data_IF_893422361281
#
_entry.id   IF_893422361281
#
_cell.length_a   1.000
_cell.length_b   1.000
_cell.length_c   1.000
_cell.angle_alpha   90.00
_cell.angle_beta   90.00
_cell.angle_gamma   90.00
#
_symmetry.space_group_name_H-M   'P 1'
#
loop_
_entity.id
_entity.type
_entity.pdbx_description
1 polymer ?
#
# COMPACT_ATOMS: atom_id res chain seq x y z
N UNK A 1 -38.55 0.30 -28.82
CA UNK A 1 -37.78 -0.89 -28.26
C UNK A 1 -37.72 -2.21 -29.01
N UNK A 2 -39.34 -2.18 -30.00
CA UNK A 2 -39.57 -3.49 -30.64
C UNK A 2 -38.72 -3.21 -31.83
N UNK A 3 -38.12 -2.52 -32.43
CA UNK A 3 -37.11 -1.83 -33.72
C UNK A 3 -36.14 -2.11 -33.62
N UNK A 4 -35.62 -1.61 -32.59
CA UNK A 4 -33.83 -2.24 -32.11
C UNK A 4 -33.46 -3.53 -31.88
N UNK A 5 -34.76 -4.02 -31.31
CA UNK A 5 -34.58 -6.03 -31.45
C UNK A 5 -34.64 -6.16 -33.36
N UNK A 6 -35.18 -5.64 -33.39
CA UNK A 6 -35.46 -6.52 -34.77
C UNK A 6 -34.36 -6.13 -36.19
N UNK A 7 -33.83 -5.14 -35.69
CA UNK A 7 -32.63 -4.33 -36.37
C UNK A 7 -31.22 -4.99 -35.59
N UNK A 8 -31.01 -5.44 -34.59
CA UNK A 8 -29.99 -6.79 -34.11
C UNK A 8 -30.17 -8.05 -34.79
N UNK A 9 -31.32 -8.30 -35.20
CA UNK A 9 -31.88 -9.56 -35.61
C UNK A 9 -31.04 -9.65 -36.88
N UNK A 10 -31.49 -8.78 -37.97
CA UNK A 10 -30.77 -8.80 -39.33
C UNK A 10 -29.81 -8.03 -39.89
N UNK A 11 -28.68 -7.40 -39.11
CA UNK A 11 -27.82 -7.36 -39.15
C UNK A 11 -26.53 -7.62 -38.46
N UNK A 12 -26.69 -8.99 -37.72
CA UNK A 12 -26.03 -9.26 -36.42
C UNK A 12 -24.53 -8.87 -36.68
N UNK A 13 -23.77 -8.84 -37.38
CA UNK A 13 -21.78 -8.73 -37.79
C UNK A 13 -22.09 -7.48 -36.94
N UNK A 14 -22.53 -6.30 -37.35
CA UNK A 14 -22.20 -5.11 -37.14
C UNK A 14 -22.04 -4.62 -35.73
N UNK A 15 -23.02 -5.32 -35.19
CA UNK A 15 -23.42 -4.94 -33.44
C UNK A 15 -22.21 -6.11 -32.50
N UNK A 16 -22.37 -7.09 -33.68
CA UNK A 16 -21.07 -8.44 -33.16
C UNK A 16 -19.36 -7.18 -32.81
N UNK A 17 -19.70 -6.72 -34.44
CA UNK A 17 -17.55 -6.45 -33.90
C UNK A 17 -17.68 -5.16 -32.97
N UNK A 18 -19.03 -4.24 -33.15
CA UNK A 18 -19.29 -3.17 -31.81
C UNK A 18 -19.02 -3.78 -30.13
N UNK A 19 -19.85 -5.04 -30.34
CA UNK A 19 -19.83 -5.68 -29.09
C UNK A 19 -18.09 -5.91 -28.44
N UNK A 20 -17.61 -6.71 -29.78
CA UNK A 20 -16.21 -7.16 -29.60
C UNK A 20 -15.29 -6.56 -29.08
N UNK A 21 -15.42 -4.97 -29.52
CA UNK A 21 -14.63 -3.74 -29.47
C UNK A 21 -14.82 -2.97 -28.30
N UNK A 22 -15.45 -3.44 -28.03
CA UNK A 22 -16.22 -2.63 -26.29
C UNK A 22 -15.91 -3.49 -25.15
N UNK A 23 -15.88 -4.98 -25.47
CA UNK A 23 -15.49 -6.03 -24.36
C UNK A 23 -14.34 -5.37 -24.16
N UNK A 24 -13.33 -5.68 -25.52
CA UNK A 24 -12.10 -5.77 -25.68
C UNK A 24 -11.56 -4.31 -24.85
N UNK A 25 -11.48 -3.64 -25.06
CA UNK A 25 -11.50 -2.30 -24.35
C UNK A 25 -12.26 -2.29 -22.82
N UNK A 26 -13.31 -2.30 -22.45
CA UNK A 26 -13.27 -2.90 -20.85
C UNK A 26 -12.66 -4.09 -20.50
N UNK A 27 -12.61 -5.17 -21.19
CA UNK A 27 -11.34 -6.06 -20.46
C UNK A 27 -10.45 -5.41 -20.26
N UNK A 28 -9.70 -4.54 -20.80
CA UNK A 28 -8.28 -3.79 -20.86
C UNK A 28 -8.35 -3.41 -19.77
N UNK A 29 -9.04 -2.49 -19.42
CA UNK A 29 -9.48 -1.13 -18.67
C UNK A 29 -9.84 -1.57 -17.19
N UNK A 30 -10.58 -2.53 -17.12
CA UNK A 30 -10.48 -4.00 -15.99
C UNK A 30 -9.12 -4.53 -15.52
N UNK A 31 -8.57 -5.03 -16.41
CA UNK A 31 -6.86 -5.45 -16.13
C UNK A 31 -5.60 -4.55 -15.84
N UNK A 32 -5.93 -3.50 -16.36
CA UNK A 32 -5.17 -2.32 -16.21
C UNK A 32 -5.52 -1.58 -14.82
N UNK A 33 -6.64 -1.76 -14.23
CA UNK A 33 -7.21 -1.35 -13.06
C UNK A 33 -6.83 -2.26 -11.70
N UNK A 34 -7.14 -3.45 -12.12
CA UNK A 34 -6.48 -4.84 -11.58
C UNK A 34 -4.72 -4.91 -10.89
N UNK A 35 -4.68 -4.67 -12.11
CA UNK A 35 -3.00 -4.31 -11.96
C UNK A 35 -2.67 -3.41 -11.36
N UNK A 36 -3.43 -2.00 -11.45
CA UNK A 36 -2.98 -0.84 -10.18
C UNK A 36 -3.24 -0.99 -8.74
N UNK A 37 -4.12 -1.80 -8.56
CA UNK A 37 -4.61 -2.28 -7.27
C UNK A 37 -3.97 -2.87 -6.73
N UNK A 38 -3.59 -4.04 -7.48
CA UNK A 38 -2.29 -5.09 -6.76
C UNK A 38 -1.18 -4.85 -6.68
N UNK A 39 -0.42 -3.84 -7.46
CA UNK A 39 1.22 -3.46 -7.58
C UNK A 39 0.57 -2.03 -6.61
N UNK A 40 -0.29 -1.44 -6.10
CA UNK A 40 -0.54 -0.36 -5.37
C UNK A 40 -0.77 -1.39 -3.56
N UNK A 41 -0.96 -2.41 -3.51
CA UNK A 41 -1.23 -3.42 -2.24
C UNK A 41 -0.38 -3.69 -1.89
N UNK A 42 0.31 -3.78 -2.99
CA UNK A 42 1.48 -5.25 -2.88
C UNK A 42 3.15 -4.06 -2.14
N UNK A 43 2.56 -2.54 -2.20
CA UNK A 43 3.63 -1.80 -1.61
C UNK A 43 2.91 -1.31 -0.65
N UNK A 44 1.87 -1.30 -0.25
CA UNK A 44 0.95 -0.40 0.65
C UNK A 44 0.68 -0.98 1.71
N UNK A 45 -0.06 -1.97 1.62
CA UNK A 45 -0.52 -2.36 2.23
C UNK A 45 -0.62 -2.66 3.75
N UNK A 46 0.75 -2.80 4.24
CA UNK A 46 1.25 -2.41 5.79
C UNK A 46 1.07 -1.43 6.60
N UNK A 47 0.95 -0.29 5.84
CA UNK A 47 0.65 0.77 6.40
C UNK A 47 -0.65 1.24 6.24
N UNK A 48 -1.24 1.17 5.26
CA UNK A 48 -2.78 0.97 5.25
C UNK A 48 -3.86 0.29 6.44
N UNK A 49 -3.06 -0.88 6.85
CA UNK A 49 -3.14 -1.63 7.90
C UNK A 49 -3.09 -0.69 9.20
N UNK A 50 -2.07 -0.02 9.43
CA UNK A 50 -2.31 0.59 10.49
C UNK A 50 -3.15 1.30 11.31
N UNK A 51 -3.55 0.82 12.63
CA UNK A 51 -4.90 1.63 13.47
C UNK A 51 -5.12 2.85 13.71
N UNK A 52 -4.58 3.31 13.72
CA UNK A 52 -4.29 4.89 13.40
C UNK A 52 -5.05 6.03 12.34
N UNK A 53 -5.26 7.09 12.63
CA UNK A 53 -5.29 8.34 11.99
C UNK A 53 -4.65 9.21 10.95
N UNK A 54 -3.83 8.90 11.92
CA UNK A 54 -2.42 9.76 11.39
C UNK A 54 -1.31 8.83 11.66
N UNK A 55 0.00 9.48 10.96
CA UNK A 55 1.32 9.17 11.10
C UNK A 55 2.30 10.05 11.18
N UNK A 56 2.98 10.22 12.17
CA UNK A 56 3.80 11.21 12.57
C UNK A 56 5.56 10.88 12.30
N UNK A 57 6.06 11.68 11.61
CA UNK A 57 7.34 11.16 11.13
C UNK A 57 8.46 12.43 11.53
N UNK A 58 9.45 12.72 11.51
CA UNK A 58 10.37 13.66 12.16
C UNK A 58 10.18 14.69 10.90
N UNK A 59 10.48 16.13 11.10
CA UNK A 59 10.66 16.90 9.87
C UNK A 59 11.24 17.05 8.92
N UNK A 60 12.71 16.34 9.22
CA UNK A 60 13.94 15.90 8.65
C UNK A 60 13.55 14.69 7.57
N UNK A 61 12.84 13.73 7.69
CA UNK A 61 12.47 12.74 7.50
C UNK A 61 12.04 12.48 5.83
N UNK A 62 11.09 14.05 5.19
CA UNK A 62 10.90 13.53 3.95
C UNK A 62 9.89 12.60 3.84
N UNK A 63 8.85 12.39 5.08
CA UNK A 63 8.08 11.47 5.64
C UNK A 63 8.57 10.16 5.00
N UNK A 64 9.40 9.77 5.42
CA UNK A 64 10.00 8.09 5.16
C UNK A 64 10.42 7.75 6.40
N UNK A 65 10.08 6.68 6.36
CA UNK A 65 9.81 5.51 7.95
C UNK A 65 11.90 5.44 8.06
N UNK A 66 12.48 4.68 6.93
CA UNK A 66 14.28 4.99 7.20
C UNK A 66 14.80 5.91 7.70
N UNK A 67 14.28 7.46 7.28
CA UNK A 67 14.98 8.63 7.53
C UNK A 67 14.54 8.98 8.76
N UNK A 68 13.13 8.65 9.28
CA UNK A 68 12.38 9.35 10.38
C UNK A 68 12.74 8.36 11.89
N UNK A 69 13.06 9.53 12.82
CA UNK A 69 13.34 9.39 14.11
C UNK A 69 12.78 10.25 14.97
N UNK A 70 11.95 9.27 15.66
CA UNK A 70 11.01 10.06 16.98
C UNK A 70 11.61 9.89 18.27
N UNK A 71 12.01 10.48 19.09
CA UNK A 71 12.67 10.67 20.28
C UNK A 71 11.01 10.40 21.29
N UNK A 72 11.70 10.01 22.66
CA UNK A 72 10.15 9.71 23.71
C UNK A 72 10.50 10.89 23.93
N UNK A 73 11.11 12.56 23.99
CA UNK A 73 10.75 13.48 24.20
C UNK A 73 8.85 13.95 23.27
N UNK A 74 9.75 13.68 22.21
CA UNK A 74 8.61 14.35 20.92
C UNK A 74 7.43 13.51 21.18
N UNK A 75 7.97 12.03 21.23
CA UNK A 75 6.26 10.99 21.77
C UNK A 75 5.65 11.50 22.69
N UNK A 76 6.07 12.16 24.01
CA UNK A 76 5.47 12.14 25.04
C UNK A 76 4.85 13.78 24.80
N UNK A 77 5.26 14.85 23.88
CA UNK A 77 4.63 15.78 23.41
C UNK A 77 3.55 15.24 22.79
N UNK A 78 3.63 14.86 21.78
CA UNK A 78 2.51 13.90 21.10
C UNK A 78 1.01 13.36 21.51
N UNK A 79 1.72 12.56 22.41
CA UNK A 79 0.49 11.99 23.76
C UNK A 79 -0.15 12.98 24.36
N UNK A 80 0.43 14.22 24.58
CA UNK A 80 -0.03 14.96 25.59
C UNK A 80 -1.39 16.12 24.34
N UNK A 81 -0.85 15.77 22.92
CA UNK A 81 -1.72 16.98 22.16
C UNK A 81 -3.41 16.26 22.49
N UNK A 82 -4.43 17.74 22.67
CA UNK A 82 -5.86 17.26 22.43
C UNK A 82 -6.43 16.45 21.28
N UNK A 83 -6.84 15.72 21.36
CA UNK A 83 -7.45 15.02 20.08
C UNK A 83 -7.00 13.85 19.92
N UNK A 84 -5.78 13.32 21.09
CA UNK A 84 -4.95 12.31 20.84
C UNK A 84 -5.58 11.13 21.70
N UNK A 85 -5.70 9.84 21.02
CA UNK A 85 -6.57 8.91 21.82
C UNK A 85 -5.94 7.54 22.46
N UNK A 86 -4.82 7.48 21.57
CA UNK A 86 -3.62 6.57 21.80
C UNK A 86 -2.58 6.93 20.81
N UNK A 87 -1.61 6.24 21.06
CA UNK A 87 0.13 6.44 20.19
C UNK A 87 1.06 5.12 20.50
N UNK A 88 1.23 4.29 19.49
CA UNK A 88 1.90 3.50 19.14
C UNK A 88 3.56 4.09 18.70
N UNK A 89 4.41 3.46 18.89
CA UNK A 89 5.56 3.66 17.77
C UNK A 89 5.54 2.76 16.83
N UNK A 90 5.98 2.80 15.45
CA UNK A 90 6.29 1.68 14.36
C UNK A 90 7.60 2.18 13.90
N UNK A 91 8.35 0.94 13.59
CA UNK A 91 9.52 0.59 12.86
C UNK A 91 9.48 -0.25 11.59
N UNK A 92 10.50 0.19 11.08
CA UNK A 92 10.56 -1.06 9.77
C UNK A 92 11.91 -1.30 9.13
N UNK A 93 12.65 -2.68 9.31
CA UNK A 93 13.60 -2.85 8.30
C UNK A 93 13.16 -3.47 7.06
N UNK A 94 13.84 -3.28 5.99
CA UNK A 94 14.19 -3.52 4.73
C UNK A 94 15.18 -4.79 4.30
N UNK A 95 15.16 -6.04 4.50
CA UNK A 95 16.61 -6.89 4.59
C UNK A 95 16.10 -7.94 3.52
N UNK A 96 17.68 -8.65 3.57
CA UNK A 96 17.09 -10.12 2.77
C UNK A 96 17.41 -10.84 4.44
N UNK A 97 16.76 -12.25 4.50
CA UNK A 97 16.51 -13.08 5.35
C UNK A 97 17.07 -14.54 4.59
N UNK A 98 17.78 -15.57 5.56
CA UNK A 98 17.84 -16.56 4.89
C UNK A 98 16.94 -17.64 5.40
N UNK A 99 16.27 -18.49 4.51
CA UNK A 99 15.57 -19.02 4.73
C UNK A 99 16.47 -20.58 4.61
N UNK A 100 16.06 -21.48 6.06
CA UNK A 100 17.11 -23.01 6.21
C UNK A 100 16.14 -23.63 4.89
N UNK A 101 17.10 -24.57 4.35
CA UNK A 101 16.40 -25.27 2.83
C UNK A 101 17.52 -24.85 2.01
N UNK A 102 17.63 -23.67 1.95
CA UNK A 102 17.55 -22.61 0.61
C UNK A 102 19.02 -22.58 0.62
N UNK A 103 19.38 -21.94 -1.18
CA UNK A 103 20.91 -21.95 -1.16
C UNK A 103 20.79 -20.41 -0.44
N UNK A 104 22.52 -20.71 0.22
CA UNK A 104 22.72 -19.96 0.75
C UNK A 104 22.66 -18.10 0.13
N UNK A 105 22.50 -17.96 -1.25
CA UNK A 105 22.55 -17.06 -1.86
C UNK A 105 21.42 -16.51 -2.29
N UNK A 106 20.28 -17.33 -2.04
CA UNK A 106 19.07 -17.24 -2.48
C UNK A 106 18.44 -16.51 -1.17
N UNK A 107 18.59 -15.46 -0.84
CA UNK A 107 17.78 -14.51 -0.25
C UNK A 107 16.00 -14.28 -0.52
N UNK A 108 15.38 -14.06 0.38
CA UNK A 108 13.98 -13.51 0.76
C UNK A 108 13.70 -12.30 1.17
N UNK A 109 13.14 -11.27 0.56
CA UNK A 109 13.69 -9.80 0.77
C UNK A 109 12.42 -9.58 1.56
N UNK A 110 12.47 -9.61 2.80
CA UNK A 110 11.40 -8.64 3.99
C UNK A 110 11.90 -7.68 4.51
N UNK A 111 10.15 -7.27 4.74
CA UNK A 111 10.04 -6.04 5.19
C UNK A 111 9.79 -6.31 6.84
N UNK A 112 10.64 -6.25 7.65
CA UNK A 112 10.52 -6.81 8.85
C UNK A 112 9.87 -5.45 10.24
N UNK A 113 8.80 -5.46 10.56
CA UNK A 113 7.98 -4.19 11.13
C UNK A 113 7.83 -4.66 12.71
N UNK A 114 8.45 -3.36 13.48
CA UNK A 114 8.25 -3.52 14.83
C UNK A 114 7.13 -2.59 15.08
N UNK A 115 6.25 -3.04 16.39
CA UNK A 115 4.94 -2.08 16.10
C UNK A 115 4.27 -2.42 17.77
N UNK A 116 3.86 -1.14 18.39
CA UNK A 116 3.01 -1.53 19.70
C UNK A 116 1.36 -1.39 19.86
N UNK A 117 1.16 -0.86 18.38
CA UNK A 117 -0.25 -0.94 18.27
C UNK A 117 -0.76 -1.75 16.73
N UNK A 118 -1.63 -2.85 17.47
CA UNK A 118 -1.46 -3.78 16.34
C UNK A 118 -2.42 -3.30 15.39
N UNK A 119 -1.91 -3.58 14.14
CA UNK A 119 -2.93 -3.34 12.58
C UNK A 119 -3.84 -4.25 11.97
N UNK A 120 -4.58 -3.55 11.54
CA UNK A 120 -5.64 -4.68 11.19
C UNK A 120 -5.25 -6.02 10.23
N UNK A 121 -5.66 -7.16 10.97
CA UNK A 121 -5.05 -8.45 10.58
C UNK A 121 -3.95 -8.82 11.02
N UNK A 122 -3.50 -7.99 12.08
CA UNK A 122 -1.95 -8.68 12.53
C UNK A 122 -2.43 -8.69 14.47
N UNK A 123 -2.16 -9.92 14.86
CA UNK A 123 -2.12 -10.04 16.43
C UNK A 123 -1.34 -8.99 17.34
N UNK A 124 -1.34 -9.17 18.33
CA UNK A 124 -0.97 -8.14 19.74
C UNK A 124 1.07 -8.81 19.43
N UNK A 125 1.42 -7.51 19.93
CA UNK A 125 3.29 -8.01 19.48
C UNK A 125 3.56 -9.25 20.15
N UNK A 126 4.23 -10.20 18.84
CA UNK A 126 4.62 -11.83 20.10
C UNK A 126 5.58 -11.55 20.82
N UNK A 127 6.36 -12.39 21.20
CA UNK A 127 7.70 -12.35 21.87
C UNK A 127 8.86 -11.71 21.57
N UNK A 128 9.71 -11.77 22.20
CA UNK A 128 11.44 -11.41 21.75
C UNK A 128 11.87 -12.77 21.10
N UNK A 129 12.53 -12.18 19.73
CA UNK A 129 13.12 -13.13 18.77
C UNK A 129 11.61 -13.83 18.15
N UNK A 130 10.54 -13.51 18.25
CA UNK A 130 9.28 -13.95 17.42
C UNK A 130 8.80 -12.71 16.76
N UNK A 131 8.21 -13.39 15.65
CA UNK A 131 7.62 -12.81 14.22
C UNK A 131 6.19 -13.10 13.18
N UNK A 132 5.69 -12.64 13.36
CA UNK A 132 4.30 -13.35 12.35
C UNK A 132 4.77 -13.03 10.96
N UNK A 133 4.47 -13.75 10.34
CA UNK A 133 5.03 -13.51 8.88
C UNK A 133 3.71 -13.76 7.70
N UNK A 134 4.31 -12.75 6.79
CA UNK A 134 3.04 -12.33 5.55
C UNK A 134 3.34 -13.95 4.73
N UNK A 135 1.89 -14.41 4.34
CA UNK A 135 1.72 -15.52 3.92
C UNK A 135 2.43 -15.40 1.99
N UNK A 136 2.56 -14.81 2.14
CA UNK A 136 3.61 -14.21 0.51
C UNK A 136 5.08 -14.86 0.47
N UNK A 137 5.25 -15.24 1.82
CA UNK A 137 7.01 -15.15 2.55
C UNK A 137 7.07 -17.37 1.80
N UNK A 138 5.86 -17.72 2.09
CA UNK A 138 5.64 -19.15 1.98
C UNK A 138 6.10 -19.29 0.51
N UNK A 139 5.84 -18.81 -0.31
CA UNK A 139 6.52 -18.99 -1.74
C UNK A 139 7.80 -18.78 -1.85
N UNK A 140 8.47 -18.39 -0.69
CA UNK A 140 10.01 -18.00 -0.43
C UNK A 140 10.56 -19.34 0.46
N UNK A 141 10.00 -20.52 0.68
CA UNK A 141 10.29 -21.44 2.00
C UNK A 141 9.78 -20.96 3.47
N UNK A 142 9.49 -19.81 4.11
CA UNK A 142 9.37 -19.57 4.83
C UNK A 142 7.76 -20.48 5.66
N UNK A 143 8.25 -21.33 6.85
CA UNK A 143 7.22 -21.88 6.78
C UNK A 143 7.05 -21.35 8.79
N UNK A 144 5.79 -22.08 9.18
CA UNK A 144 5.55 -21.59 11.15
C UNK A 144 6.56 -22.87 11.81
N UNK A 145 7.04 -21.93 12.53
CA UNK A 145 7.93 -22.40 13.52
C UNK A 145 9.40 -22.38 12.95
N UNK A 146 9.29 -21.93 11.90
CA UNK A 146 11.17 -22.05 11.20
C UNK A 146 11.71 -20.57 11.67
N UNK A 147 13.02 -21.37 11.88
CA UNK A 147 13.76 -19.58 12.58
C UNK A 147 14.68 -19.38 11.31
N UNK A 148 14.41 -17.88 10.70
CA UNK A 148 14.66 -17.35 9.43
C UNK A 148 15.82 -16.52 9.91
N UNK A 149 17.12 -16.29 9.41
CA UNK A 149 17.79 -15.74 9.42
C UNK A 149 18.20 -14.22 9.24
N UNK A 150 17.79 -12.83 9.41
CA UNK A 150 17.50 -11.74 9.05
C UNK A 150 18.37 -11.00 9.05
N UNK A 151 18.82 -10.38 7.36
CA UNK A 151 19.95 -9.23 7.14
C UNK A 151 21.39 -9.98 7.31
N UNK A 152 22.84 -9.02 7.00
CA UNK A 152 23.84 -9.37 6.90
C UNK A 152 24.56 -9.85 8.18
N UNK A 153 24.00 -10.15 9.36
CA UNK A 153 24.54 -10.57 10.52
C UNK A 153 23.29 -11.59 11.30
N UNK A 154 22.87 -12.05 10.53
CA UNK A 154 22.22 -13.34 10.46
C UNK A 154 21.57 -13.22 11.85
N UNK A 155 20.38 -12.09 12.48
CA UNK A 155 19.61 -12.10 13.36
C UNK A 155 18.05 -12.90 13.13
N UNK A 156 18.76 -14.04 14.61
CA UNK A 156 17.50 -15.22 14.68
C UNK A 156 16.35 -14.82 14.71
N UNK A 157 15.00 -14.48 14.07
CA UNK A 157 13.35 -14.54 14.12
C UNK A 157 12.74 -15.70 14.01
N UNK A 158 11.99 -15.85 15.08
CA UNK A 158 11.32 -17.46 14.70
C UNK A 158 9.98 -17.05 14.40
N UNK A 159 9.18 -17.47 13.10
CA UNK A 159 7.92 -17.65 12.75
C UNK A 159 7.04 -17.98 13.41
N UNK A 160 6.08 -17.24 14.46
CA UNK A 160 4.82 -17.90 15.34
C UNK A 160 4.02 -17.62 14.53
N UNK A 161 3.72 -17.44 13.35
CA UNK A 161 1.98 -17.66 12.48
C UNK A 161 1.79 -16.86 11.39
N UNK A 162 1.06 -16.47 11.01
CA UNK A 162 0.82 -15.97 9.95
C UNK A 162 -0.48 -14.83 9.72
N UNK A 163 0.09 -13.52 9.10
CA UNK A 163 -1.34 -12.57 8.68
C UNK A 163 -1.12 -12.64 7.07
N UNK A 164 -1.90 -11.98 6.58
CA UNK A 164 -2.30 -12.36 5.16
C UNK A 164 -2.88 -11.17 4.33
N UNK A 165 -1.68 -10.82 3.24
CA UNK A 165 -1.74 -9.64 2.56
C UNK A 165 -1.96 -8.23 3.21
N UNK A 166 -0.56 -8.24 3.39
CA UNK A 166 0.09 -7.61 4.14
C UNK A 166 1.80 -7.22 3.60
N UNK A 167 1.60 -6.19 2.51
CA UNK A 167 3.23 -6.26 2.13
C UNK A 167 3.40 -4.69 2.08
N UNK A 168 4.86 -4.73 1.66
CA UNK A 168 5.25 -3.18 2.24
C UNK A 168 6.50 -3.08 0.79
N UNK A 169 6.34 -1.96 0.31
CA UNK A 169 7.43 -1.96 -1.21
C UNK A 169 7.64 -3.24 -2.05
N UNK A 170 6.69 -3.84 -2.16
CA UNK A 170 6.88 -4.81 -2.60
C UNK A 170 7.70 -6.39 -2.19
N UNK A 171 7.47 -6.34 -0.81
CA UNK A 171 7.81 -7.10 -0.40
C UNK A 171 6.82 -7.64 0.71
N UNK A 172 7.31 -8.90 1.39
CA UNK A 172 6.55 -10.02 1.94
C UNK A 172 7.25 -9.32 3.44
N UNK A 173 5.53 -8.77 4.64
CA UNK A 173 6.45 -8.68 5.93
C UNK A 173 6.70 -9.46 7.44
N UNK A 174 6.91 -9.02 8.32
CA UNK A 174 7.29 -9.96 8.93
C UNK A 174 7.12 -8.58 10.30
N UNK A 175 5.97 -9.22 11.33
CA UNK A 175 5.42 -8.17 12.36
C UNK A 175 5.89 -8.66 13.68
N UNK A 176 6.87 -7.83 13.98
CA UNK A 176 7.55 -8.53 15.32
C UNK A 176 7.48 -7.21 16.22
N UNK A 177 7.74 -7.39 18.12
CA UNK A 177 7.50 -6.59 18.84
C UNK A 177 9.27 -5.57 18.72
N UNK A 178 8.89 -4.40 19.27
CA UNK A 178 9.59 -3.55 19.20
C UNK A 178 10.86 -4.06 19.43
N UNK A 179 11.10 -4.92 20.45
CA UNK A 179 12.34 -5.14 21.30
C UNK A 179 13.19 -5.87 19.89
N UNK A 180 12.71 -6.36 19.15
CA UNK A 180 13.32 -7.86 18.38
C UNK A 180 13.35 -6.69 17.24
N UNK A 181 12.33 -5.88 16.22
CA UNK A 181 12.66 -4.92 15.71
C UNK A 181 14.33 -3.68 15.74
N UNK A 182 13.82 -3.55 17.05
CA UNK A 182 15.42 -2.40 17.55
C UNK A 182 16.24 -3.82 17.33
N UNK A 183 16.52 -4.97 17.76
CA UNK A 183 17.93 -5.93 17.75
C UNK A 183 18.33 -5.68 16.10
N UNK A 184 17.43 -6.14 14.90
CA UNK A 184 17.67 -6.38 14.11
C UNK A 184 18.03 -5.08 13.11
N UNK A 185 17.75 -4.11 13.51
CA UNK A 185 17.96 -2.58 13.11
C UNK A 185 19.70 -2.52 13.29
N UNK A 186 19.84 -2.48 14.75
CA UNK A 186 21.14 -2.39 15.61
C UNK A 186 22.05 -3.48 15.45
N UNK A 187 22.01 -3.90 15.10
CA UNK A 187 22.86 -5.43 14.81
C UNK A 187 22.94 -5.38 12.92
N UNK A 188 22.14 -5.39 12.07
CA UNK A 188 22.33 -5.18 10.55
C UNK A 188 22.47 -3.45 10.29
N UNK A 189 22.08 -2.18 11.02
CA UNK A 189 22.60 -1.60 10.62
C UNK A 189 23.36 -0.38 11.47
N UNK A 190 24.17 -0.60 12.15
CA UNK A 190 24.61 -0.25 13.41
C UNK A 190 24.76 1.69 13.18
N UNK A 191 25.14 2.16 11.37
CA UNK A 191 25.05 3.63 11.48
C UNK A 191 23.65 4.34 11.75
N UNK A 192 22.59 3.73 11.44
CA UNK A 192 21.34 4.00 11.64
C UNK A 192 20.84 3.25 13.11
N UNK A 193 21.36 3.18 13.52
CA UNK A 193 20.99 2.11 15.42
C UNK A 193 19.94 3.49 16.33
N UNK A 194 19.36 2.06 16.47
CA UNK A 194 17.58 3.32 17.28
C UNK A 194 17.87 3.18 18.67
N UNK A 195 18.52 3.83 19.52
CA UNK A 195 17.80 3.97 21.27
C UNK A 195 16.92 3.44 21.57
N UNK A 196 16.67 3.24 22.70
CA UNK A 196 15.73 3.03 23.74
C UNK A 196 14.78 3.72 23.67
N UNK A 197 13.25 3.22 23.36
CA UNK A 197 12.13 4.32 22.85
C UNK A 197 12.02 5.12 21.53
N UNK A 198 12.90 4.91 20.92
CA UNK A 198 13.42 5.79 19.54
C UNK A 198 12.26 4.85 18.84
N UNK A 199 11.45 5.41 18.12
CA UNK A 199 10.72 5.14 17.01
C UNK A 199 11.21 5.87 15.33
N UNK A 200 10.56 4.81 14.27
CA UNK A 200 10.92 5.56 13.27
C UNK A 200 9.24 6.43 12.55
N UNK A 201 8.52 6.04 13.41
CA UNK A 201 7.33 6.91 13.18
C UNK A 201 6.28 6.73 14.70
N UNK A 202 5.41 7.21 14.44
CA UNK A 202 4.23 7.66 15.54
C UNK A 202 2.96 7.01 14.54
N UNK A 203 1.95 6.06 15.11
CA UNK A 203 1.07 6.00 14.56
C UNK A 203 0.32 6.18 15.88
N UNK A 204 -1.17 7.24 15.30
CA UNK A 204 -1.99 8.00 16.19
C UNK A 204 -3.29 8.18 16.18
N UNK A 205 -4.14 7.03 17.12
CA UNK A 205 -5.56 7.26 17.10
C UNK A 205 -6.09 8.53 17.12
N UNK A 206 -7.10 8.99 16.88
CA UNK A 206 -8.25 10.44 17.23
C UNK A 206 -9.22 9.90 17.85
N UNK A 207 -9.39 11.11 19.08
CA UNK A 207 -10.38 10.76 19.32
C UNK A 207 -11.98 10.82 18.42
N UNK A 208 -12.80 10.36 19.28
CA UNK A 208 -14.34 10.00 18.16
C UNK A 208 -14.44 11.53 17.70
N UNK A 209 -14.30 11.77 16.45
CA UNK A 209 -15.40 12.77 16.17
C UNK A 209 -14.30 14.26 15.80
N UNK A 210 -12.56 13.81 16.13
CA UNK A 210 -11.64 14.67 15.28
C UNK A 210 -11.27 14.35 14.19
N UNK A 211 -10.99 15.66 13.71
CA UNK A 211 -10.51 15.61 12.39
C UNK A 211 -9.36 15.11 12.26
N UNK A 212 -8.73 14.17 11.13
CA UNK A 212 -7.83 13.84 10.80
C UNK A 212 -6.51 14.43 10.60
N UNK A 213 -6.79 15.57 9.65
CA UNK A 213 -6.21 16.94 9.04
C UNK A 213 -6.18 17.95 10.11
N UNK A 214 -6.87 18.22 10.44
CA UNK A 214 -6.90 19.20 11.88
C UNK A 214 -5.94 18.70 12.81
N UNK A 215 -5.77 17.17 13.10
CA UNK A 215 -5.58 16.99 14.94
C UNK A 215 -3.54 16.82 13.94
N UNK A 216 -3.34 16.58 12.28
CA UNK A 216 -1.67 16.31 12.45
C UNK A 216 -1.17 17.80 12.45
N UNK A 217 -2.11 18.95 11.64
CA UNK A 217 -1.56 19.67 12.06
C UNK A 217 -1.43 20.78 13.30
N UNK A 218 -1.75 20.52 14.24
CA UNK A 218 -1.86 20.43 15.56
C UNK A 218 -0.89 19.80 16.47
N UNK A 219 -0.66 18.31 16.11
CA UNK A 219 0.92 17.73 16.35
C UNK A 219 1.97 18.71 16.19
N UNK A 220 2.12 19.03 14.45
CA UNK A 220 3.36 19.55 13.88
C UNK A 220 3.38 20.94 14.74
N UNK A 221 2.33 21.77 15.15
CA UNK A 221 2.84 23.12 16.00
C UNK A 221 2.95 22.80 17.59
N UNK A 222 2.06 21.73 18.48
CA UNK A 222 2.30 21.25 19.21
C UNK A 222 3.69 20.94 19.94
N UNK A 223 4.61 20.12 18.65
CA UNK A 223 5.87 19.73 18.80
C UNK A 223 6.75 20.53 18.20
N UNK A 224 6.56 21.91 18.02
CA UNK A 224 7.68 23.22 17.66
C UNK A 224 7.74 22.59 16.09
N UNK A 225 6.97 22.43 15.33
CA UNK A 225 7.39 21.98 14.27
C UNK A 225 8.22 20.52 14.24
N UNK A 226 8.54 20.35 15.14
CA UNK A 226 9.80 19.26 15.43
C UNK A 226 9.19 17.45 14.45
N UNK A 227 7.98 17.67 14.21
CA UNK A 227 6.87 16.91 13.59
C UNK A 227 6.61 17.12 11.85
N UNK A 228 6.46 16.07 11.09
CA UNK A 228 5.80 16.23 10.09
C UNK A 228 4.35 15.13 10.00
N UNK A 229 3.27 15.39 10.25
CA UNK A 229 2.55 14.39 10.81
C UNK A 229 1.49 14.43 9.52
N UNK A 230 1.11 13.53 8.70
CA UNK A 230 0.00 13.03 7.77
C UNK A 230 -0.90 12.09 7.87
N UNK A 231 -1.83 12.74 7.47
CA UNK A 231 -3.26 11.23 7.72
C UNK A 231 -2.90 9.75 7.30
N UNK A 232 -3.06 9.35 7.44
CA UNK A 232 -3.16 7.48 6.86
C UNK A 232 -2.84 7.38 5.90
N UNK A 233 -4.17 8.07 4.41
CA UNK A 233 -4.42 8.19 3.23
C UNK A 233 -3.29 9.07 2.89
N UNK A 234 -2.54 10.40 3.07
CA UNK A 234 -1.21 10.72 2.90
C UNK A 234 -0.33 10.48 3.28
N UNK A 235 -0.02 9.91 4.24
CA UNK A 235 1.23 8.69 4.85
C UNK A 235 1.58 7.93 3.73
N UNK A 236 0.28 6.70 2.97
CA UNK A 236 0.79 5.70 1.97
C UNK A 236 0.88 6.50 0.79
N UNK A 237 0.61 7.25 0.53
CA UNK A 237 1.22 8.53 -0.58
C UNK A 237 2.14 8.87 -0.65
N UNK A 238 2.52 9.02 0.72
CA UNK A 238 3.79 9.77 0.89
C UNK A 238 4.90 8.64 0.73
N UNK A 239 4.98 7.18 0.59
CA UNK A 239 5.53 5.93 0.31
C UNK A 239 6.35 6.41 -1.09
N UNK A 240 7.97 5.83 -1.31
CA UNK A 240 8.53 6.62 -2.11
C UNK A 240 8.27 5.66 -3.64
N UNK A 241 8.12 6.27 -4.41
CA UNK A 241 7.13 5.16 -5.36
C UNK A 241 5.91 5.27 -5.80
N UNK A 242 4.97 5.40 -5.05
CA UNK A 242 3.25 5.02 -4.98
C UNK A 242 2.68 6.40 -5.78
N UNK A 243 3.43 7.63 -5.43
CA UNK A 243 2.96 8.46 -5.88
C UNK A 243 2.98 8.41 -7.83
N UNK A 244 3.77 8.72 -7.99
CA UNK A 244 5.09 8.08 -9.46
C UNK A 244 3.84 7.16 -9.95
N UNK A 245 3.54 6.31 -9.51
CA UNK A 245 3.29 5.14 -10.29
C UNK A 245 1.51 5.38 -10.53
N UNK A 246 0.64 5.63 -9.26
CA UNK A 246 -0.33 5.49 -9.44
C UNK A 246 -0.89 6.96 -10.24
N UNK A 247 0.17 7.94 -10.96
CA UNK A 247 -0.18 9.13 -11.13
C UNK A 247 0.09 8.45 -12.77
N UNK A 248 1.00 7.73 -13.12
CA UNK A 248 1.19 7.17 -14.48
C UNK A 248 0.10 6.22 -14.81
N UNK A 249 -0.48 5.38 -13.78
CA UNK A 249 -1.72 4.51 -14.42
C UNK A 249 -2.77 5.26 -14.45
N UNK A 250 -3.13 6.70 -13.85
CA UNK A 250 -4.41 7.22 -13.91
C UNK A 250 -3.97 7.75 -14.88
N UNK A 251 -3.06 8.80 -15.51
CA UNK A 251 -2.73 9.09 -16.60
C UNK A 251 -2.94 7.61 -17.98
N UNK A 252 -2.80 6.97 -18.01
CA UNK A 252 -2.68 5.59 -19.29
C UNK A 252 -4.13 5.16 -19.00
N UNK A 253 -4.80 5.06 -17.73
CA UNK A 253 -6.40 4.82 -17.71
C UNK A 253 -7.10 5.82 -18.52
N UNK A 254 -7.07 7.21 -17.87
CA UNK A 254 -7.66 8.32 -18.83
C UNK A 254 -7.58 8.38 -20.46
N UNK A 255 -6.50 8.23 -20.70
CA UNK A 255 -6.00 8.16 -22.27
C UNK A 255 -6.99 7.02 -22.79
N UNK A 256 -6.99 5.86 -22.08
CA UNK A 256 -7.62 4.86 -23.02
C UNK A 256 -9.23 4.77 -22.89
N UNK A 257 -9.62 5.75 -21.49
CA UNK A 257 -11.06 5.83 -21.66
C UNK A 257 -11.53 7.40 -22.75
N UNK A 258 -10.27 8.32 -23.03
CA UNK A 258 -10.66 9.26 -24.19
C UNK A 258 -10.88 8.40 -25.54
N UNK A 259 -9.76 7.54 -25.39
CA UNK A 259 -9.74 6.34 -26.96
C UNK A 259 -11.02 5.74 -26.99
N UNK A 260 -11.40 4.91 -26.05
CA UNK A 260 -12.87 4.28 -25.72
C UNK A 260 -14.16 5.24 -25.77
N UNK A 261 -13.99 6.47 -25.74
CA UNK A 261 -15.20 7.38 -25.81
C UNK A 261 -14.94 7.78 -27.44
N UNK A 262 -14.08 7.80 -28.07
CA UNK A 262 -13.90 8.23 -29.77
C UNK A 262 -14.24 7.00 -30.82
N UNK A 263 -13.93 5.55 -30.09
CA UNK A 263 -14.24 4.49 -30.76
C UNK A 263 -15.60 4.60 -30.80
N UNK A 264 -16.21 4.55 -29.86
CA UNK A 264 -17.76 4.74 -29.57
C UNK A 264 -18.60 5.85 -30.24
N UNK A 265 -18.21 7.20 -30.32
CA UNK A 265 -18.79 8.13 -31.13
C UNK A 265 -18.61 7.79 -32.49
N UNK A 266 -17.01 6.80 -33.37
CA UNK A 266 -17.50 6.66 -34.42
C UNK A 266 -18.05 5.61 -34.54
N UNK A 267 -17.90 5.11 -34.53
CA UNK A 267 -19.19 3.44 -34.26
C UNK A 267 -20.23 4.36 -34.39
N UNK A 268 -20.88 4.90 -34.03
CA UNK A 268 -22.55 5.33 -34.00
C UNK A 268 -22.38 6.48 -35.13
N UNK A 269 -21.03 7.51 -35.21
CA UNK A 269 -21.07 8.47 -36.38
C UNK A 269 -21.39 7.02 -37.93
N UNK A 270 -20.56 6.72 -38.04
CA UNK A 270 -20.55 5.36 -38.89
C UNK A 270 -22.20 5.04 -39.05
N UNK A 271 -22.45 4.30 -38.28
CA UNK A 271 -24.16 3.84 -38.35
C UNK A 271 -25.24 5.06 -38.78
N UNK A 272 -24.56 6.28 -38.60
CA UNK A 272 -25.83 7.24 -38.81
C UNK A 272 -25.55 8.29 -40.33
N UNK A 273 -24.05 7.56 -41.01
CA UNK A 273 -24.02 8.26 -42.26
C UNK A 273 -24.59 6.93 -42.74
N UNK A 274 -24.72 5.69 -42.70
CA UNK A 274 -25.10 4.87 -43.15
C UNK A 274 -26.46 4.75 -43.59
N UNK A 275 -27.11 5.63 -42.68
CA UNK A 275 -28.72 5.71 -42.74
C UNK A 275 -29.44 7.03 -43.22
N UNK A 276 -28.46 7.82 -43.90
CA UNK A 276 -28.59 9.01 -44.51
C UNK A 276 -28.75 8.70 -46.09
N UNK A 277 -28.07 8.01 -46.32
CA UNK A 277 -28.13 7.42 -47.77
C UNK A 277 -29.33 6.66 -47.74
N UNK A 278 -30.24 5.89 -46.74
CA UNK A 278 -31.73 5.45 -47.16
C UNK A 278 -32.44 6.52 -47.19
N UNK A 279 -32.36 7.71 -46.68
CA UNK A 279 -33.02 8.56 -46.91
C UNK A 279 -33.14 9.71 -48.06
N UNK A 280 -32.12 9.48 -48.43
CA UNK A 280 -32.13 10.44 -49.97
C UNK A 280 -32.76 9.28 -51.26
N UNK A 281 -33.60 8.15 -50.80
CA UNK A 281 -33.93 7.45 -52.04
C UNK A 281 -35.48 7.45 -52.16
N UNK A 282 -35.94 7.94 -50.49
CA UNK A 282 -37.34 8.58 -50.27
C UNK A 282 -37.45 9.68 -50.78
N UNK A 283 -37.12 10.47 -51.26
CA UNK A 283 -37.63 11.91 -51.57
C UNK A 283 -37.47 11.98 -53.43
#
# INVERSE_FOLDING_TARGET
MKIALLELRRRPSRFATATVILTLIATLLMLLGGLLDGLLDGSTSAVKAQPGDVIVFSDTSESSFLRSRISPETRARVEAVPGVAAVGGIGVAQLGARVPGNDPRDLVDVALFGYQLSPDGVPDPPGDGEAYADRSLESGGVEEGMTIEVGPQRTPVTIVGWVDGLAYSGQGTLWANEATWREVVNENRPDAGVGDGVFQSLVVQAEPGTDPAELARLIDRETGDATASLTLDDAVNAIPGVEQQSSTFSQIIGVTVVIATIVVALFFALLTVERTALYGVLK
#
